data_IF_125509302475
#
_entry.id   IF_125509302475
#
_cell.length_a   1.000
_cell.length_b   1.000
_cell.length_c   1.000
_cell.angle_alpha   90.00
_cell.angle_beta   90.00
_cell.angle_gamma   90.00
#
_symmetry.space_group_name_H-M   'P 1'
#
loop_
_entity.id
_entity.type
_entity.pdbx_description
1 polymer ?
#
# COMPACT_ATOMS: atom_id res chain seq x y z
N UNK A 1 2.56 12.45 3.14
CA UNK A 1 2.61 10.39 4.16
C UNK A 1 2.31 11.16 5.30
N UNK A 2 1.63 9.68 6.23
CA UNK A 2 0.73 9.35 7.19
C UNK A 2 1.60 8.48 8.18
N UNK A 3 1.79 9.51 9.10
CA UNK A 3 2.04 8.34 10.18
C UNK A 3 1.57 7.57 10.74
N UNK A 4 1.93 6.29 10.82
CA UNK A 4 1.21 4.87 10.98
C UNK A 4 1.72 4.17 12.30
N UNK A 5 3.24 4.71 12.64
CA UNK A 5 3.62 4.01 13.33
C UNK A 5 3.12 4.01 14.90
N UNK A 6 2.60 3.23 15.59
CA UNK A 6 3.12 3.67 17.32
C UNK A 6 4.17 3.66 18.22
N UNK A 7 4.16 4.54 19.13
CA UNK A 7 5.65 4.76 19.90
C UNK A 7 5.82 3.30 20.45
N UNK A 8 4.69 2.68 21.43
CA UNK A 8 5.04 1.52 21.99
C UNK A 8 4.79 0.01 21.32
N UNK A 9 4.09 -0.46 19.93
CA UNK A 9 3.42 -1.34 19.71
C UNK A 9 3.88 -1.01 18.04
N UNK A 10 5.31 -1.38 17.67
CA UNK A 10 5.51 -0.66 16.47
C UNK A 10 4.99 -1.93 15.07
N UNK A 11 4.62 -3.07 15.66
CA UNK A 11 4.03 -4.03 14.73
C UNK A 11 2.35 -3.67 14.45
N UNK A 12 1.94 -3.17 15.43
CA UNK A 12 0.20 -2.75 15.19
C UNK A 12 0.41 -1.24 14.64
N UNK A 13 -0.47 -1.36 13.64
CA UNK A 13 -0.76 0.26 12.95
C UNK A 13 -1.44 0.95 13.70
N UNK A 14 -1.85 2.45 14.12
CA UNK A 14 -2.87 3.28 13.80
C UNK A 14 -2.84 4.49 13.25
N UNK A 15 -4.23 5.07 12.82
CA UNK A 15 -4.19 6.19 12.66
C UNK A 15 -5.31 6.99 13.53
N UNK A 16 -5.26 8.40 13.64
CA UNK A 16 -5.84 9.08 14.69
C UNK A 16 -7.32 9.76 13.45
N UNK A 17 -8.26 9.71 13.61
CA UNK A 17 -9.49 10.67 13.36
C UNK A 17 -9.01 12.05 12.98
N UNK A 18 -7.90 13.07 13.80
CA UNK A 18 -7.65 14.38 13.24
C UNK A 18 -6.77 13.45 12.09
N UNK A 19 -5.86 12.82 11.83
CA UNK A 19 -4.94 12.46 10.48
C UNK A 19 -5.68 11.77 9.10
N UNK A 20 -7.06 11.23 9.96
CA UNK A 20 -7.95 10.76 8.67
C UNK A 20 -8.74 12.49 7.99
N UNK A 21 -8.99 13.40 9.03
CA UNK A 21 -9.87 14.05 8.58
C UNK A 21 -8.58 15.73 7.60
N UNK A 22 -7.24 15.54 8.24
CA UNK A 22 -6.29 16.13 7.88
C UNK A 22 -6.16 15.65 5.97
N UNK A 23 -6.00 14.54 6.10
CA UNK A 23 -5.86 13.86 5.17
C UNK A 23 -7.00 13.68 3.47
N UNK A 24 -8.72 14.01 4.36
CA UNK A 24 -9.45 14.02 3.53
C UNK A 24 -9.67 15.42 3.39
N UNK A 25 -9.08 16.53 4.17
CA UNK A 25 -9.16 18.30 3.52
C UNK A 25 -8.31 17.93 2.22
N UNK A 26 -6.90 17.43 2.46
CA UNK A 26 -5.92 17.68 1.45
C UNK A 26 -6.05 17.15 -0.05
N UNK A 27 -7.03 16.00 -0.03
CA UNK A 27 -7.31 14.94 -1.14
C UNK A 27 -9.08 16.18 -1.42
N UNK A 28 -9.51 16.44 -0.96
CA UNK A 28 -10.68 17.19 -1.47
C UNK A 28 -10.33 18.31 -2.42
N UNK A 29 -8.89 19.08 -1.98
CA UNK A 29 -8.74 20.52 -2.65
C UNK A 29 -7.49 19.88 -3.58
N UNK A 30 -7.28 18.56 -3.56
CA UNK A 30 -5.96 18.26 -4.71
C UNK A 30 -6.70 18.52 -6.14
N UNK A 31 -5.79 19.04 -7.07
CA UNK A 31 -6.29 18.85 -8.85
C UNK A 31 -6.77 17.54 -8.70
N UNK A 32 -7.73 17.66 -9.63
CA UNK A 32 -8.56 16.54 -10.29
C UNK A 32 -7.87 15.87 -10.96
N UNK A 33 -6.94 16.08 -12.03
CA UNK A 33 -5.92 15.66 -12.87
C UNK A 33 -4.62 14.94 -12.39
N UNK A 34 -4.82 14.85 -10.66
CA UNK A 34 -3.33 14.65 -10.07
C UNK A 34 -4.03 12.69 -9.83
N UNK A 35 -2.93 12.04 -9.68
CA UNK A 35 -2.78 11.10 -9.15
C UNK A 35 -2.20 11.12 -7.60
N UNK A 36 -3.73 10.65 -6.72
CA UNK A 36 -3.27 10.93 -5.25
C UNK A 36 -2.94 9.75 -4.54
N UNK A 37 -1.53 9.95 -4.39
CA UNK A 37 -0.86 8.87 -3.16
C UNK A 37 -0.71 8.72 -1.62
N UNK A 38 -0.95 7.98 -0.91
CA UNK A 38 -0.92 8.40 0.47
C UNK A 38 0.30 7.12 0.59
N UNK A 39 0.77 7.84 1.59
CA UNK A 39 2.48 6.81 1.98
C UNK A 39 2.63 6.42 3.42
N UNK A 40 2.58 5.83 3.80
CA UNK A 40 2.59 4.96 5.26
C UNK A 40 3.38 4.20 5.44
N UNK A 41 3.67 3.50 7.05
CA UNK A 41 4.58 1.85 7.17
C UNK A 41 3.68 1.08 7.18
N UNK A 42 2.46 0.86 7.39
CA UNK A 42 1.97 -0.42 7.64
C UNK A 42 0.82 -0.75 6.88
N UNK A 43 0.62 -2.01 6.16
CA UNK A 43 -0.39 -2.08 4.93
C UNK A 43 -1.66 -2.06 5.70
N UNK A 44 -2.75 -1.62 4.46
CA UNK A 44 -4.18 -1.35 4.53
C UNK A 44 -5.19 -2.58 4.19
N UNK A 45 -4.41 -3.45 3.62
CA UNK A 45 -5.06 -4.86 3.86
C UNK A 45 -3.92 -5.88 3.72
N UNK A 46 -4.32 -6.73 3.97
CA UNK A 46 -3.26 -8.35 4.09
C UNK A 46 -4.23 -9.41 3.54
N UNK A 47 -3.94 -10.08 2.50
CA UNK A 47 -4.88 -11.31 2.25
C UNK A 47 -5.45 -12.25 3.96
N UNK A 48 -6.14 -13.06 3.52
CA UNK A 48 -6.60 -13.85 4.50
C UNK A 48 -5.87 -14.70 4.94
N UNK A 49 -5.25 -15.36 4.18
CA UNK A 49 -4.18 -16.48 4.33
C UNK A 49 -2.52 -15.83 5.30
N UNK A 50 -2.53 -15.16 5.08
CA UNK A 50 -0.88 -14.23 5.38
C UNK A 50 -1.08 -14.18 6.85
N UNK A 51 -0.13 -14.56 7.29
CA UNK A 51 0.13 -15.08 8.77
C UNK A 51 0.62 -13.51 9.62
N UNK A 52 0.28 -12.43 8.55
CA UNK A 52 1.28 -11.41 9.62
C UNK A 52 -0.47 -10.45 9.71
N UNK A 53 -1.74 -10.99 8.77
CA UNK A 53 -2.76 -10.97 9.25
C UNK A 53 -3.13 -9.49 9.09
N UNK A 54 -4.51 -8.86 9.47
CA UNK A 54 -4.94 -7.94 10.05
C UNK A 54 -4.26 -7.24 11.34
N UNK A 55 -4.02 -7.90 11.87
CA UNK A 55 -3.23 -6.69 13.23
C UNK A 55 -2.17 -6.44 12.96
N UNK A 56 -1.43 -5.80 11.27
CA UNK A 56 -0.40 -5.43 11.22
C UNK A 56 -0.92 -4.06 10.16
N UNK A 57 -2.41 -4.01 10.22
CA UNK A 57 -3.19 -2.97 9.63
C UNK A 57 -3.72 -1.85 10.75
N UNK A 58 -3.61 -0.57 9.96
CA UNK A 58 -3.56 0.42 11.18
C UNK A 58 -5.29 0.41 11.89
N UNK A 59 -5.03 0.40 13.17
CA UNK A 59 -6.49 0.66 13.35
C UNK A 59 -6.94 1.98 13.22
N UNK A 60 -8.03 1.82 12.58
CA UNK A 60 -9.00 3.15 12.21
C UNK A 60 -8.83 3.13 10.82
N UNK A 61 -7.77 2.29 10.31
CA UNK A 61 -7.53 2.17 8.79
C UNK A 61 -8.35 1.71 7.67
N UNK A 62 -9.64 0.80 7.70
CA UNK A 62 -10.74 0.79 6.88
C UNK A 62 -11.59 1.77 7.63
N UNK A 63 -11.80 2.94 7.95
CA UNK A 63 -12.47 4.04 8.31
C UNK A 63 -11.51 5.20 7.45
N UNK A 64 -10.58 5.23 7.45
CA UNK A 64 -9.33 5.86 6.54
C UNK A 64 -9.98 5.72 5.13
N UNK A 65 -9.42 4.38 4.48
CA UNK A 65 -10.15 3.91 3.36
C UNK A 65 -11.35 4.61 2.59
N UNK A 66 -12.72 4.26 3.65
CA UNK A 66 -14.23 4.80 3.49
C UNK A 66 -13.87 6.56 3.02
N UNK A 67 -13.23 6.84 3.84
CA UNK A 67 -13.43 8.43 3.76
C UNK A 67 -12.59 8.97 2.56
N UNK A 68 -11.26 8.33 3.06
CA UNK A 68 -10.37 9.05 1.88
C UNK A 68 -10.85 8.51 0.05
N UNK A 69 -11.15 7.17 0.15
CA UNK A 69 -11.74 6.71 -1.36
C UNK A 69 -12.84 7.43 -1.77
N UNK A 70 -13.35 8.09 -1.25
CA UNK A 70 -14.53 9.17 -1.24
C UNK A 70 -13.83 10.26 -1.63
N UNK A 71 -13.25 10.72 -1.36
CA UNK A 71 -12.32 11.94 -1.86
C UNK A 71 -11.00 11.97 -3.12
N UNK A 72 -11.47 11.38 -3.46
CA UNK A 72 -10.22 10.80 -4.77
C UNK A 72 -8.98 9.96 -5.03
N UNK A 73 -8.71 9.50 -3.33
CA UNK A 73 -7.80 8.44 -3.47
C UNK A 73 -7.47 7.47 -4.19
N UNK A 74 -6.17 7.45 -5.28
CA UNK A 74 -5.99 6.26 -6.24
C UNK A 74 -5.12 5.43 -5.52
N UNK A 75 -4.48 5.45 -4.47
CA UNK A 75 -3.85 4.42 -3.98
C UNK A 75 -3.07 4.69 -2.78
N UNK A 76 -2.31 4.05 -2.44
CA UNK A 76 -1.59 3.77 -0.82
C UNK A 76 -0.02 3.03 -1.04
N UNK A 77 0.94 3.58 -0.67
CA UNK A 77 2.19 3.00 -0.56
C UNK A 77 2.67 2.77 0.75
N UNK A 78 2.70 1.40 0.80
CA UNK A 78 3.74 0.84 2.38
C UNK A 78 4.64 -0.15 2.49
N UNK A 79 5.64 -0.29 2.91
CA UNK A 79 6.07 -1.42 3.43
C UNK A 79 5.69 -2.08 4.02
N UNK A 80 6.42 -2.79 5.59
CA UNK A 80 6.58 -3.84 6.73
C UNK A 80 6.21 -4.96 6.16
N UNK A 81 5.41 -5.67 5.11
CA UNK A 81 5.44 -6.78 5.13
C UNK A 81 6.75 -7.49 4.42
N UNK A 82 7.32 -6.66 3.81
CA UNK A 82 8.58 -7.36 3.00
C UNK A 82 7.83 -8.15 1.91
N UNK A 83 6.96 -7.95 1.41
CA UNK A 83 6.64 -8.90 0.32
C UNK A 83 5.78 -7.37 -0.88
N UNK A 84 6.19 -7.56 -2.36
CA UNK A 84 5.65 -6.95 -3.18
C UNK A 84 4.20 -7.62 -3.74
N UNK A 85 3.20 -6.34 -3.42
CA UNK A 85 1.94 -7.22 -4.09
C UNK A 85 1.23 -5.82 -4.43
N UNK A 86 0.11 -5.69 -5.44
CA UNK A 86 -0.42 -4.88 -5.56
C UNK A 86 -2.08 -5.50 -5.46
N UNK A 87 -3.06 -4.85 -4.56
CA UNK A 87 -4.67 -4.84 -4.36
C UNK A 87 -5.50 -3.62 -4.90
N UNK A 88 -6.47 -4.59 -5.74
CA UNK A 88 -7.76 -3.01 -5.00
C UNK A 88 -8.32 -2.84 -4.36
N UNK A 89 -8.29 -2.26 -3.48
CA UNK A 89 -9.46 -1.94 -2.62
C UNK A 89 -10.53 -1.78 -2.64
N UNK A 90 -10.60 -0.79 -4.08
CA UNK A 90 -12.38 -1.05 -4.11
C UNK A 90 -12.85 -2.17 -4.05
N UNK A 91 -12.49 -3.00 -5.03
CA UNK A 91 -12.91 -4.37 -4.96
C UNK A 91 -13.16 -5.11 -3.85
N UNK A 92 -12.22 -5.52 -3.12
CA UNK A 92 -12.55 -6.02 -1.65
C UNK A 92 -13.17 -5.77 -1.16
N UNK A 93 -13.24 -4.40 -0.73
CA UNK A 93 -13.54 -3.68 0.23
C UNK A 93 -14.99 -3.00 -0.01
N UNK A 94 -15.25 -2.81 -1.33
CA UNK A 94 -16.74 -2.12 -2.01
C UNK A 94 -16.42 -0.64 -1.56
N UNK A 95 -15.42 -0.09 -1.37
CA UNK A 95 -15.10 1.44 -1.14
C UNK A 95 -16.56 2.67 -2.39
N UNK A 96 -16.76 1.94 -3.21
CA UNK A 96 -17.93 2.69 -3.80
C UNK A 96 -17.24 3.89 -4.49
N UNK A 97 -15.95 3.86 -5.00
CA UNK A 97 -14.83 4.74 -5.58
C UNK A 97 -15.40 4.55 -6.70
N UNK A 98 -15.20 5.68 -7.93
CA UNK A 98 -15.21 5.49 -9.37
C UNK A 98 -14.24 5.15 -10.30
N UNK A 99 -12.91 4.43 -9.80
CA UNK A 99 -11.70 4.03 -10.13
C UNK A 99 -11.26 2.77 -9.10
N UNK A 100 -10.20 2.39 -9.62
CA UNK A 100 -9.44 1.30 -8.37
C UNK A 100 -9.00 2.50 -7.37
N UNK A 101 -8.72 1.49 -6.16
CA UNK A 101 -7.81 2.46 -5.12
C UNK A 101 -7.19 1.05 -4.92
N UNK A 102 -5.61 1.58 -5.20
CA UNK A 102 -4.45 0.45 -5.37
C UNK A 102 -3.45 0.58 -3.55
N UNK A 103 -3.61 -1.04 -3.08
CA UNK A 103 -2.60 -1.03 -2.14
C UNK A 103 -1.26 -1.49 -2.60
N UNK A 104 -0.38 -0.68 -2.78
CA UNK A 104 1.12 -0.78 -3.58
C UNK A 104 1.67 -1.49 -1.94
N UNK A 105 2.49 -2.63 -2.24
CA UNK A 105 3.18 -3.14 -0.80
C UNK A 105 4.35 -2.83 -1.56
N UNK A 106 5.81 -2.61 -0.93
CA UNK A 106 6.38 -2.29 -1.48
C UNK A 106 7.28 -3.85 -1.07
N UNK A 107 7.83 -4.44 -1.88
CA UNK A 107 9.03 -5.72 -1.57
C UNK A 107 10.80 -5.02 -0.72
N UNK A 108 11.19 -5.82 -0.60
CA UNK A 108 12.61 -5.39 -0.22
C UNK A 108 13.81 -5.86 -1.42
N UNK A 109 13.85 -4.31 -1.76
CA UNK A 109 15.06 -4.13 -2.36
C UNK A 109 16.57 -4.82 -2.28
N UNK A 110 17.02 -4.39 -0.85
CA UNK A 110 18.33 -4.83 -0.64
C UNK A 110 18.57 -5.01 0.69
N UNK A 111 17.56 -5.67 1.57
CA UNK A 111 17.75 -6.29 2.97
C UNK A 111 17.56 -8.07 2.36
N UNK A 112 18.54 -8.71 3.11
CA UNK A 112 18.98 -10.21 3.56
C UNK A 112 17.26 -10.85 4.31
N UNK A 113 16.15 -9.80 4.60
CA UNK A 113 14.88 -10.11 5.53
C UNK A 113 14.16 -10.26 4.53
N UNK A 114 13.82 -11.31 3.64
CA UNK A 114 12.92 -11.70 2.74
C UNK A 114 11.98 -12.51 3.54
N UNK A 115 10.60 -12.37 2.70
CA UNK A 115 9.79 -12.90 3.48
C UNK A 115 9.37 -13.93 2.92
N UNK A 116 9.16 -15.78 3.75
CA UNK A 116 9.08 -16.39 3.16
C UNK A 116 10.14 -16.96 1.99
N UNK A 117 11.11 -16.42 2.06
CA UNK A 117 12.05 -17.06 0.81
C UNK A 117 12.17 -16.32 -0.20
N UNK A 118 10.56 -15.23 -0.47
CA UNK A 118 10.42 -14.56 -1.39
C UNK A 118 12.05 -13.56 -2.00
N UNK A 119 12.48 -13.67 -3.26
CA UNK A 119 13.44 -13.11 -3.55
C UNK A 119 12.97 -11.04 -3.81
N UNK A 120 14.36 -10.37 -3.73
CA UNK A 120 14.36 -9.02 -3.27
C UNK A 120 13.10 -8.04 -4.65
N UNK A 121 12.82 -7.51 -4.22
CA UNK A 121 11.83 -6.63 -4.95
C UNK A 121 11.59 -5.17 -4.87
N UNK A 122 11.09 -4.52 -6.26
CA UNK A 122 10.62 -3.21 -5.88
C UNK A 122 9.47 -3.18 -7.07
N UNK A 123 8.66 -1.72 -6.83
CA UNK A 123 7.67 -1.35 -7.80
C UNK A 123 8.06 -0.11 -8.39
N UNK A 124 7.65 0.19 -9.43
CA UNK A 124 7.49 1.62 -10.09
C UNK A 124 6.33 1.42 -10.39
N UNK A 125 5.90 3.09 -10.35
CA UNK A 125 4.25 3.65 -10.42
C UNK A 125 4.56 4.60 -11.36
N UNK A 126 3.73 4.39 -12.67
CA UNK A 126 3.92 5.00 -13.87
C UNK A 126 2.59 6.54 -13.55
N UNK A 127 3.03 7.15 -14.37
CA UNK A 127 2.20 8.54 -14.44
C UNK A 127 0.50 8.41 -15.18
N UNK A 128 0.94 8.02 -15.97
CA UNK A 128 -0.75 6.48 -15.98
C UNK A 128 -1.88 6.43 -15.02
N UNK A 129 -0.51 6.04 -13.36
CA UNK A 129 -1.34 4.87 -12.57
C UNK A 129 -0.94 3.69 -12.61
N UNK A 130 -0.58 3.18 -13.71
CA UNK A 130 -0.02 1.98 -13.54
C UNK A 130 1.18 1.60 -12.80
N UNK A 131 1.65 0.00 -12.16
CA UNK A 131 2.55 -0.78 -11.12
C UNK A 131 2.74 -1.84 -11.97
N UNK A 132 4.74 -1.50 -12.04
CA UNK A 132 5.02 -2.78 -12.56
C UNK A 132 5.64 -3.31 -11.29
N UNK A 133 5.99 -4.62 -11.06
CA UNK A 133 6.72 -4.71 -10.06
C UNK A 133 7.74 -5.84 -11.16
N UNK A 134 9.18 -5.68 -10.21
CA UNK A 134 10.49 -6.07 -10.61
C UNK A 134 10.97 -6.85 -9.27
N UNK A 135 11.50 -8.21 -9.58
CA UNK A 135 11.97 -9.38 -8.75
C UNK A 135 13.23 -9.71 -9.01
N UNK A 136 14.08 -9.23 -8.10
CA UNK A 136 15.67 -9.80 -8.65
C UNK A 136 15.72 -11.32 -8.66
N UNK A 137 16.04 -11.69 -10.27
CA UNK A 137 16.78 -12.96 -10.54
C UNK A 137 18.29 -13.56 -10.55
N UNK A 138 18.19 -14.31 -9.42
CA UNK A 138 19.58 -14.83 -8.94
C UNK A 138 20.49 -15.21 -10.31
N UNK A 139 19.96 -15.89 -11.19
CA UNK A 139 20.80 -16.41 -12.35
C UNK A 139 21.43 -15.01 -13.45
N UNK A 140 20.42 -14.22 -13.45
CA UNK A 140 21.10 -13.06 -14.66
C UNK A 140 21.89 -11.93 -13.80
N UNK A 141 21.50 -11.89 -11.69
CA UNK A 141 21.61 -10.61 -11.27
C UNK A 141 20.93 -9.50 -11.22
N UNK A 142 19.98 -9.58 -11.51
CA UNK A 142 19.30 -8.18 -12.59
C UNK A 142 17.74 -8.51 -11.78
N UNK A 143 17.40 -7.17 -11.65
CA UNK A 143 15.65 -7.24 -11.55
C UNK A 143 15.17 -7.15 -12.74
N UNK A 144 14.26 -8.39 -13.32
CA UNK A 144 13.26 -8.92 -14.24
C UNK A 144 11.60 -8.23 -13.88
N UNK A 145 11.24 -7.56 -14.77
CA UNK A 145 9.50 -7.56 -14.52
C UNK A 145 8.87 -8.81 -14.25
N UNK A 146 8.17 -8.25 -13.14
CA UNK A 146 7.34 -9.63 -12.85
C UNK A 146 6.11 -9.54 -13.90
N UNK A 147 5.94 -10.58 -14.83
CA UNK A 147 4.66 -10.80 -15.92
C UNK A 147 3.55 -11.54 -15.07
N UNK A 148 3.96 -12.20 -13.99
CA UNK A 148 3.02 -12.86 -13.57
C UNK A 148 2.08 -12.29 -12.64
N UNK A 149 1.88 -11.00 -12.35
CA UNK A 149 1.33 -9.74 -11.62
C UNK A 149 0.05 -9.11 -12.44
N UNK A 150 -0.84 -10.46 -12.81
CA UNK A 150 -2.42 -10.01 -13.16
C UNK A 150 -3.56 -10.57 -12.23
#
# INVERSE_FOLDING_TARGET
>A
GVNSIRRRYHTRGHISLAQIQAIQHRLKHAPVNKIKLIVAHQPFYTPPDDPHSIKDCPILGRLALDVWSKNGLNGLLHGHLHQSAVYDLNQIYHLGAKHPVLDIHAGTATSSRLHRGLANSFNTIHTSGTVDQYVFDQASQLFLLNTNSA
#
